data_IF_416564534660
#
_entry.id   IF_416564534660
#
_cell.length_a   1.000
_cell.length_b   1.000
_cell.length_c   1.000
_cell.angle_alpha   90.00
_cell.angle_beta   90.00
_cell.angle_gamma   90.00
#
_symmetry.space_group_name_H-M   'P 1'
#
loop_
_entity.id
_entity.type
_entity.pdbx_description
1 polymer ?
#
# COMPACT_ATOMS: atom_id res chain seq x y z
N UNK A 1 -11.26 4.00 -1.19
CA UNK A 1 -10.59 4.80 -2.55
C UNK A 1 -11.61 3.37 -3.37
N UNK A 2 -11.69 3.91 -4.86
CA UNK A 2 -12.32 2.89 -5.63
C UNK A 2 -12.11 2.70 -7.18
N UNK A 3 -11.71 2.47 -7.82
CA UNK A 3 -11.50 2.97 -9.20
C UNK A 3 -11.85 1.31 -9.78
N UNK A 4 -12.94 1.66 -10.71
CA UNK A 4 -13.33 0.65 -11.85
C UNK A 4 -14.96 -0.45 -11.53
N UNK A 5 -15.25 -1.15 -12.64
CA UNK A 5 -16.41 -1.59 -12.64
C UNK A 5 -16.75 -2.33 -11.64
N UNK A 6 -17.97 -2.28 -10.59
CA UNK A 6 -18.14 -2.89 -10.13
C UNK A 6 -18.63 -4.62 -9.96
N UNK A 7 -18.26 -5.06 -10.94
CA UNK A 7 -18.06 -6.65 -11.61
C UNK A 7 -16.70 -7.03 -11.29
N UNK A 8 -17.03 -8.34 -10.37
CA UNK A 8 -15.38 -8.86 -9.81
C UNK A 8 -14.53 -9.63 -11.46
N UNK A 9 -15.15 -10.01 -12.22
CA UNK A 9 -14.39 -10.08 -13.03
C UNK A 9 -13.79 -9.01 -14.17
N UNK A 10 -14.30 -8.20 -13.75
CA UNK A 10 -13.87 -6.52 -14.65
C UNK A 10 -12.41 -6.16 -14.14
N UNK A 11 -11.77 -4.92 -14.59
CA UNK A 11 -10.27 -4.34 -14.35
C UNK A 11 -10.77 -3.56 -12.85
N UNK A 12 -10.08 -4.02 -11.75
CA UNK A 12 -10.98 -3.25 -10.63
C UNK A 12 -9.49 -2.66 -9.19
N UNK A 13 -9.71 -1.36 -8.55
CA UNK A 13 -8.89 -1.04 -7.35
C UNK A 13 -9.69 -0.94 -6.35
N UNK A 14 -9.54 -1.31 -5.23
CA UNK A 14 -9.64 -0.47 -3.84
C UNK A 14 -8.39 -0.47 -3.12
N UNK A 15 -9.12 0.41 -1.77
CA UNK A 15 -8.37 0.73 -0.58
C UNK A 15 -9.41 0.99 0.51
N UNK A 16 -8.88 0.55 1.83
CA UNK A 16 -9.77 0.48 2.76
C UNK A 16 -8.65 1.01 3.64
N UNK A 17 -8.98 2.29 3.80
CA UNK A 17 -7.98 2.78 5.28
C UNK A 17 -8.91 3.16 6.45
N UNK A 18 -8.03 1.93 7.56
CA UNK A 18 -8.57 2.21 9.05
C UNK A 18 -7.50 2.87 9.75
N UNK A 19 -7.81 3.17 11.35
CA UNK A 19 -6.62 4.06 12.11
C UNK A 19 -5.46 3.67 11.73
N UNK A 20 -5.36 2.26 11.97
CA UNK A 20 -3.39 1.96 12.21
C UNK A 20 -3.03 0.77 10.89
N UNK A 21 -3.93 0.47 9.83
CA UNK A 21 -4.19 -0.20 8.81
C UNK A 21 -4.68 0.30 7.78
N UNK A 22 -3.87 -0.39 6.29
CA UNK A 22 -4.29 0.04 5.17
C UNK A 22 -4.46 -2.10 4.74
N UNK A 23 -5.90 -1.64 3.94
CA UNK A 23 -6.29 -2.80 2.85
C UNK A 23 -6.19 -1.92 1.35
N UNK A 24 -4.76 -2.68 0.67
CA UNK A 24 -5.05 -2.46 -0.76
C UNK A 24 -5.06 -3.64 -1.66
N UNK A 25 -6.11 -3.09 -2.92
CA UNK A 25 -6.41 -4.32 -3.90
C UNK A 25 -6.27 -4.13 -5.31
N UNK A 26 -5.45 -4.85 -6.14
CA UNK A 26 -5.45 -4.05 -7.60
C UNK A 26 -5.78 -5.30 -8.71
N UNK A 27 -6.69 -5.34 -9.32
CA UNK A 27 -6.71 -6.49 -10.50
C UNK A 27 -7.00 -6.36 -11.77
N UNK A 28 -6.40 -4.89 -11.61
CA UNK A 28 -6.21 -4.25 -13.42
C UNK A 28 -5.10 -4.83 -14.29
N UNK A 29 -4.14 -6.12 -13.86
CA UNK A 29 -2.93 -6.93 -14.90
C UNK A 29 -3.96 -7.79 -16.42
N UNK A 30 -3.21 -7.62 -16.93
CA UNK A 30 -3.25 -8.90 -17.49
C UNK A 30 -5.14 -10.00 -17.69
N UNK A 31 -6.06 -8.61 -18.05
CA UNK A 31 -7.34 -8.27 -18.33
C UNK A 31 -7.87 -8.89 -16.75
N UNK A 32 -7.52 -8.64 -16.17
CA UNK A 32 -8.12 -8.79 -14.37
C UNK A 32 -7.99 -10.21 -13.95
N UNK A 33 -6.89 -11.26 -14.57
CA UNK A 33 -6.76 -12.44 -14.32
C UNK A 33 -5.54 -12.77 -13.09
N UNK A 34 -4.86 -11.16 -12.72
CA UNK A 34 -3.59 -11.44 -12.08
C UNK A 34 -3.79 -10.38 -10.84
N UNK A 35 -3.74 -10.71 -9.82
CA UNK A 35 -4.20 -10.10 -8.60
C UNK A 35 -3.10 -9.67 -8.05
N UNK A 36 -3.13 -8.52 -7.68
CA UNK A 36 -1.76 -7.75 -6.59
C UNK A 36 -2.94 -7.41 -5.35
N UNK A 37 -2.26 -7.83 -4.09
CA UNK A 37 -3.32 -7.37 -2.77
C UNK A 37 -2.09 -7.17 -1.22
N UNK A 38 -2.14 -5.86 -0.31
CA UNK A 38 -1.29 -5.77 0.44
C UNK A 38 -1.98 -5.51 1.61
N UNK A 39 -1.59 -6.28 2.73
CA UNK A 39 -2.36 -5.80 4.23
C UNK A 39 -0.81 -4.93 4.92
N UNK A 40 -1.29 -3.74 5.40
CA UNK A 40 -0.18 -3.01 5.58
C UNK A 40 -0.35 -2.63 7.21
N UNK A 41 0.52 -2.85 8.22
CA UNK A 41 0.53 -2.10 9.38
C UNK A 41 1.29 -0.69 9.30
N UNK A 42 0.72 0.57 9.42
CA UNK A 42 0.91 1.97 9.04
C UNK A 42 2.20 2.26 10.51
N UNK A 43 2.04 1.34 11.63
CA UNK A 43 2.63 2.03 13.02
C UNK A 43 3.96 1.06 13.06
N UNK A 44 4.20 -0.09 12.06
CA UNK A 44 5.17 -0.43 11.62
C UNK A 44 5.85 -1.24 10.60
N UNK A 45 5.81 0.15 10.14
CA UNK A 45 6.34 0.17 8.53
C UNK A 45 7.86 0.08 8.50
N UNK A 46 8.44 -0.74 7.70
CA UNK A 46 9.83 -1.14 7.77
C UNK A 46 10.55 0.37 7.08
N UNK A 47 11.26 0.78 7.98
CA UNK A 47 12.94 1.21 7.31
C UNK A 47 12.21 3.10 7.08
N UNK A 48 10.94 3.27 7.95
CA UNK A 48 9.90 4.57 7.30
C UNK A 48 11.17 6.03 7.19
N UNK A 49 11.81 6.07 8.11
CA UNK A 49 13.10 6.88 7.76
C UNK A 49 14.41 7.10 8.02
N UNK A 50 15.00 5.68 7.74
CA UNK A 50 16.41 5.15 8.06
C UNK A 50 17.25 6.14 7.72
N UNK A 51 17.39 7.44 6.59
CA UNK A 51 17.92 8.54 6.05
C UNK A 51 17.97 9.10 7.12
N UNK A 52 16.87 10.01 7.97
CA UNK A 52 16.79 10.86 8.80
C UNK A 52 17.51 10.30 10.10
N UNK A 53 17.41 8.94 10.36
CA UNK A 53 17.68 8.43 11.55
C UNK A 53 19.20 8.38 11.55
N UNK A 54 19.77 8.24 10.39
CA UNK A 54 21.24 8.00 10.05
C UNK A 54 21.90 9.45 10.02
N UNK A 55 20.86 10.60 9.57
CA UNK A 55 21.54 11.59 9.51
C UNK A 55 21.85 12.56 10.84
N UNK A 56 20.70 12.17 12.02
CA UNK A 56 20.37 12.63 13.48
C UNK A 56 21.30 11.75 13.92
N UNK A 57 21.73 9.88 14.02
CA UNK A 57 22.59 9.49 14.98
C UNK A 57 24.36 9.32 14.41
N UNK A 58 24.31 9.57 13.42
CA UNK A 58 26.05 9.40 13.24
C UNK A 58 26.56 10.52 11.77
N UNK A 59 25.65 12.30 11.85
CA UNK A 59 26.52 13.52 11.69
C UNK A 59 25.50 14.35 12.51
N UNK A 60 27.03 15.06 12.87
CA UNK A 60 26.82 16.43 13.61
C UNK A 60 26.01 17.34 12.94
N UNK A 61 24.85 18.16 12.88
CA UNK A 61 24.14 19.24 12.54
C UNK A 61 25.15 20.12 13.66
#
# INVERSE_FOLDING_TARGET
AWAGPVSKDEPHYYRIHGGDFVVEFDNRQDGANHIHSVWRDVENDFAADVLRDHLILYHVL
#
